data_IF_967798480416
#
_entry.id   IF_967798480416
#
_cell.length_a   1.000
_cell.length_b   1.000
_cell.length_c   1.000
_cell.angle_alpha   90.00
_cell.angle_beta   90.00
_cell.angle_gamma   90.00
#
_symmetry.space_group_name_H-M   'P 1'
#
loop_
_entity.id
_entity.type
_entity.pdbx_description
1 polymer ?
#
# COMPACT_ATOMS: atom_id res chain seq x y z
N UNK A 1 55.63 31.39 43.75
CA UNK A 1 54.55 32.69 43.45
C UNK A 1 54.06 32.74 42.23
N UNK A 2 52.92 32.73 42.08
CA UNK A 2 51.68 32.23 41.18
C UNK A 2 51.32 33.61 40.61
N UNK A 3 51.85 33.97 39.40
CA UNK A 3 51.08 35.37 39.07
C UNK A 3 50.01 35.08 38.58
N UNK A 4 48.77 36.31 38.86
CA UNK A 4 47.63 36.26 38.30
C UNK A 4 47.47 36.86 36.84
N UNK A 5 46.32 36.80 36.28
CA UNK A 5 46.13 37.85 35.19
C UNK A 5 44.63 37.15 35.01
N UNK A 6 43.36 37.46 35.36
CA UNK A 6 42.11 37.60 34.98
C UNK A 6 41.89 38.81 33.75
N UNK A 7 40.79 38.69 32.52
CA UNK A 7 40.06 39.33 31.93
C UNK A 7 40.85 39.86 30.85
N UNK A 8 40.20 38.87 29.52
CA UNK A 8 38.70 39.60 28.65
C UNK A 8 39.12 40.35 27.09
N UNK A 9 37.80 40.08 26.54
CA UNK A 9 37.84 40.41 25.02
C UNK A 9 38.65 39.90 24.02
N UNK A 10 37.87 39.36 22.30
CA UNK A 10 36.27 40.30 21.89
C UNK A 10 35.53 39.08 21.07
N UNK A 11 34.74 38.96 21.14
CA UNK A 11 33.49 38.77 19.72
C UNK A 11 34.23 38.40 18.41
N UNK A 12 34.27 36.99 17.64
CA UNK A 12 33.08 37.20 16.90
C UNK A 12 33.34 35.02 16.45
N UNK A 13 31.82 35.06 15.54
CA UNK A 13 31.25 33.81 15.08
C UNK A 13 32.15 33.08 14.72
N UNK A 14 31.95 31.38 15.05
CA UNK A 14 31.98 30.68 13.83
C UNK A 14 30.91 29.12 14.43
N UNK A 15 30.20 29.42 13.15
CA UNK A 15 29.30 28.31 13.14
C UNK A 15 29.32 26.92 13.39
N UNK A 16 29.84 26.03 14.25
CA UNK A 16 29.94 25.12 14.47
C UNK A 16 28.33 24.40 13.66
N UNK A 17 28.43 23.57 12.85
CA UNK A 17 26.98 23.05 12.72
C UNK A 17 26.82 21.39 13.79
N UNK A 18 25.66 21.37 14.30
CA UNK A 18 25.87 20.16 15.33
C UNK A 18 26.19 19.07 15.09
N UNK A 19 27.26 17.95 15.14
CA UNK A 19 27.38 16.38 14.79
C UNK A 19 26.39 16.14 15.72
N UNK A 20 26.45 15.02 14.15
CA UNK A 20 24.75 14.70 13.79
C UNK A 20 25.79 12.81 14.84
N UNK A 21 25.44 12.39 16.34
CA UNK A 21 25.39 11.02 16.42
C UNK A 21 24.44 10.99 17.06
N UNK A 22 24.46 9.55 16.03
CA UNK A 22 23.18 8.45 15.91
C UNK A 22 23.00 8.04 17.13
N UNK A 23 22.47 8.61 18.06
CA UNK A 23 21.77 7.98 19.55
C UNK A 23 20.53 7.68 19.75
N UNK A 24 19.93 6.91 20.65
CA UNK A 24 18.34 6.17 21.02
C UNK A 24 17.63 7.88 21.08
N UNK A 25 17.33 8.09 19.98
CA UNK A 25 16.46 9.93 20.75
C UNK A 25 15.89 9.55 21.95
N UNK A 26 15.77 9.97 23.18
CA UNK A 26 14.88 10.31 24.27
C UNK A 26 14.82 11.65 24.60
N UNK A 27 13.15 11.86 23.86
CA UNK A 27 12.51 12.75 24.04
C UNK A 27 11.82 13.10 24.99
N UNK A 28 12.14 14.39 26.00
CA UNK A 28 11.80 14.99 27.33
C UNK A 28 10.87 15.95 26.68
N UNK A 29 9.45 15.68 27.23
CA UNK A 29 8.24 16.39 27.08
C UNK A 29 8.58 17.43 28.17
N UNK A 30 8.72 18.54 27.71
CA UNK A 30 8.79 19.98 29.01
C UNK A 30 7.12 20.29 29.27
N UNK A 31 7.04 20.28 30.71
CA UNK A 31 5.74 20.92 30.79
C UNK A 31 5.63 22.31 30.78
N UNK A 32 4.41 23.13 30.82
CA UNK A 32 3.83 24.20 31.10
C UNK A 32 3.39 25.04 29.29
N UNK A 33 3.61 24.73 28.55
CA UNK A 33 2.64 25.57 27.48
C UNK A 33 1.29 25.34 26.75
N UNK A 34 -0.08 25.98 27.09
CA UNK A 34 -1.27 25.09 26.84
C UNK A 34 -1.88 24.04 28.02
N UNK A 35 -3.03 24.23 27.61
CA UNK A 35 -3.87 22.67 28.01
C UNK A 35 -3.65 22.11 27.04
N UNK A 36 -2.75 20.93 27.68
CA UNK A 36 -1.93 19.69 26.86
C UNK A 36 -2.82 19.00 26.64
N UNK A 37 -4.04 19.37 25.29
CA UNK A 37 -4.89 18.53 24.69
C UNK A 37 -4.51 17.54 24.32
N UNK A 38 -4.81 15.97 23.80
CA UNK A 38 -4.15 15.09 22.95
C UNK A 38 -4.36 15.49 21.73
N UNK A 39 -5.20 16.69 21.19
CA UNK A 39 -5.08 17.19 19.97
C UNK A 39 -3.63 18.08 19.38
N UNK A 40 -3.52 19.31 20.38
CA UNK A 40 -2.61 20.01 20.55
C UNK A 40 -1.29 19.40 20.28
N UNK A 41 -0.91 18.31 21.52
CA UNK A 41 -0.25 17.45 21.45
C UNK A 41 0.48 16.99 19.80
N UNK A 42 -0.60 16.45 19.28
CA UNK A 42 0.07 15.29 18.42
C UNK A 42 -0.07 16.18 17.11
N UNK A 43 -0.69 17.31 16.90
CA UNK A 43 -0.98 18.44 16.16
C UNK A 43 0.45 19.12 15.89
N UNK A 44 1.13 19.58 17.03
CA UNK A 44 2.52 20.49 17.31
C UNK A 44 3.87 18.87 16.95
N UNK A 45 3.55 17.87 17.37
CA UNK A 45 4.41 16.64 16.71
C UNK A 45 4.71 16.48 14.89
N UNK A 46 3.13 16.05 14.35
CA UNK A 46 3.05 15.90 13.27
C UNK A 46 3.57 17.21 12.38
N UNK A 47 3.15 17.86 12.65
CA UNK A 47 3.20 19.47 12.15
C UNK A 47 4.80 19.83 11.86
N UNK A 48 5.76 19.26 12.66
CA UNK A 48 6.78 19.58 12.56
C UNK A 48 8.01 18.58 11.57
N UNK A 49 7.35 17.77 10.69
CA UNK A 49 7.32 16.45 9.63
C UNK A 49 7.21 17.66 8.03
N UNK A 50 7.81 16.46 7.44
CA UNK A 50 7.46 17.16 5.97
C UNK A 50 6.45 17.25 5.85
N UNK A 51 6.01 18.37 5.22
CA UNK A 51 4.38 18.64 5.04
C UNK A 51 3.87 18.88 3.43
N UNK A 52 3.07 18.38 2.87
CA UNK A 52 2.92 18.77 1.24
C UNK A 52 1.29 18.89 1.35
N UNK A 53 1.20 19.92 0.82
CA UNK A 53 -0.32 20.54 1.25
C UNK A 53 -1.25 19.48 -0.75
N UNK A 54 -2.19 18.81 -0.07
CA UNK A 54 -2.74 17.97 -0.75
C UNK A 54 -4.23 19.04 -1.37
N UNK A 55 -4.31 20.03 -1.04
CA UNK A 55 -5.76 20.86 -1.33
C UNK A 55 -6.62 20.59 -0.82
N UNK A 56 -7.88 20.26 -1.49
CA UNK A 56 -9.22 19.76 -1.44
C UNK A 56 -9.46 18.29 -1.82
N UNK A 57 -9.67 17.26 -0.81
CA UNK A 57 -10.29 16.15 -0.75
C UNK A 57 -11.41 15.36 -1.01
N UNK A 58 -11.89 14.66 -1.18
CA UNK A 58 -13.01 13.97 -0.56
C UNK A 58 -12.35 12.48 0.37
N UNK A 59 -13.52 12.56 1.27
CA UNK A 59 -13.20 10.89 2.18
C UNK A 59 -12.92 10.10 1.57
N UNK A 60 -13.14 9.86 0.57
CA UNK A 60 -12.87 8.65 -0.78
C UNK A 60 -11.40 8.59 -0.96
N UNK A 61 -11.21 9.48 -1.50
CA UNK A 61 -9.97 9.98 -1.48
C UNK A 61 -8.64 9.91 -0.44
N UNK A 62 -9.15 10.31 0.75
CA UNK A 62 -8.20 10.17 2.06
C UNK A 62 -8.17 8.76 2.36
N UNK A 63 -8.95 8.26 2.32
CA UNK A 63 -9.04 6.61 2.55
C UNK A 63 -8.13 5.81 1.57
N UNK A 64 -8.41 6.04 0.32
CA UNK A 64 -7.89 5.82 -1.01
C UNK A 64 -6.23 6.11 -0.70
N UNK A 65 -5.78 7.26 -0.63
CA UNK A 65 -4.39 7.63 -0.41
C UNK A 65 -3.45 6.68 0.69
N UNK A 66 -4.22 6.74 1.82
CA UNK A 66 -3.79 5.77 2.44
C UNK A 66 -3.53 4.18 2.46
N UNK A 67 -4.16 3.54 1.50
CA UNK A 67 -3.82 2.26 0.84
C UNK A 67 -2.38 2.38 -0.48
N UNK A 68 -2.67 3.20 -0.88
CA UNK A 68 -2.48 3.00 -2.44
C UNK A 68 -0.56 3.55 -2.01
N UNK A 69 -0.36 4.37 -0.99
CA UNK A 69 1.11 4.94 -0.48
C UNK A 69 2.06 3.92 0.39
N UNK A 70 0.74 2.86 0.76
CA UNK A 70 2.08 2.42 1.47
C UNK A 70 2.94 2.78 2.76
N UNK A 71 2.57 3.92 2.93
CA UNK A 71 3.64 5.74 3.34
C UNK A 71 3.28 5.06 4.67
N UNK A 72 4.07 5.70 6.15
CA UNK A 72 3.74 6.18 7.32
C UNK A 72 3.44 7.55 7.12
N UNK A 73 2.04 8.22 7.55
CA UNK A 73 2.14 9.94 7.74
C UNK A 73 1.03 10.25 8.89
N UNK A 74 0.85 11.31 8.99
CA UNK A 74 -0.24 12.12 9.21
C UNK A 74 -0.96 13.12 8.23
N UNK A 75 -2.09 13.12 8.19
CA UNK A 75 -3.68 13.99 7.68
C UNK A 75 -3.86 14.86 8.37
N UNK A 76 -3.54 16.02 8.53
CA UNK A 76 -4.10 17.04 8.95
C UNK A 76 -5.15 17.65 7.73
N UNK A 77 -6.94 17.52 8.43
CA UNK A 77 -7.99 17.72 7.77
C UNK A 77 -8.44 18.87 8.49
N UNK A 78 -8.71 19.52 7.47
CA UNK A 78 -9.36 21.43 8.06
C UNK A 78 -8.87 21.92 9.59
N UNK A 79 -7.59 21.49 9.94
CA UNK A 79 -6.97 21.83 11.15
C UNK A 79 -7.88 21.83 12.20
N UNK A 80 -8.61 20.68 12.10
CA UNK A 80 -9.42 19.84 13.04
C UNK A 80 -9.53 18.55 13.52
N UNK A 81 -8.73 17.62 12.88
CA UNK A 81 -8.87 16.36 12.79
C UNK A 81 -6.89 16.44 12.31
N UNK A 82 -6.56 15.20 12.96
CA UNK A 82 -5.13 14.39 12.61
C UNK A 82 -5.81 13.20 12.56
N UNK A 83 -5.15 12.49 11.20
CA UNK A 83 -5.26 11.05 10.74
C UNK A 83 -3.60 10.26 11.51
N UNK A 84 -3.76 9.27 11.74
CA UNK A 84 -2.53 8.78 11.97
C UNK A 84 -2.52 7.68 11.00
N UNK A 85 -1.23 7.35 10.33
CA UNK A 85 -1.48 6.54 9.30
C UNK A 85 -0.22 5.74 9.52
N UNK A 86 0.48 4.67 9.59
CA UNK A 86 1.36 3.55 9.35
C UNK A 86 1.44 2.49 8.84
N UNK A 87 2.07 2.67 7.93
CA UNK A 87 2.41 1.24 6.65
C UNK A 87 1.45 1.25 5.83
N UNK A 88 0.45 2.88 5.26
CA UNK A 88 -0.81 2.39 4.77
C UNK A 88 -2.24 1.90 5.36
N UNK A 89 -1.62 1.67 6.89
CA UNK A 89 -2.79 1.85 7.64
C UNK A 89 -3.13 2.34 8.92
N UNK A 90 -4.63 2.86 8.78
CA UNK A 90 -4.94 4.09 9.39
C UNK A 90 -5.16 3.52 10.64
N UNK A 91 -4.32 4.00 11.70
CA UNK A 91 -4.50 3.36 13.26
C UNK A 91 -5.02 4.25 14.07
N UNK A 92 -4.84 5.59 14.13
CA UNK A 92 -5.83 6.32 14.56
C UNK A 92 -6.10 7.80 14.44
N UNK A 93 -7.01 8.60 14.96
CA UNK A 93 -7.16 9.83 14.82
C UNK A 93 -7.53 10.78 16.18
N UNK A 94 -7.75 11.84 15.98
CA UNK A 94 -7.54 13.00 17.10
C UNK A 94 -8.50 14.05 16.56
N UNK A 95 -9.32 14.54 16.79
CA UNK A 95 -10.20 15.69 16.98
C UNK A 95 -9.94 17.14 18.08
N UNK A 96 -10.19 18.48 17.47
CA UNK A 96 -9.94 19.63 17.94
C UNK A 96 -11.05 19.40 18.84
N UNK A 97 -12.26 19.08 18.59
CA UNK A 97 -13.55 19.15 19.18
C UNK A 97 -13.58 17.90 20.31
N UNK A 98 -13.83 18.36 21.56
CA UNK A 98 -13.76 17.97 22.38
C UNK A 98 -12.95 16.53 23.07
N UNK A 99 -11.31 16.49 22.30
CA UNK A 99 -10.40 15.93 21.92
C UNK A 99 -11.06 14.31 21.87
N UNK A 100 -12.43 14.31 20.97
CA UNK A 100 -12.26 12.88 20.19
C UNK A 100 -11.36 12.42 19.54
N UNK A 101 -11.52 10.87 20.15
CA UNK A 101 -10.34 9.92 19.41
C UNK A 101 -10.61 8.65 19.06
N UNK A 102 -9.82 7.89 17.74
CA UNK A 102 -10.68 7.01 17.43
C UNK A 102 -11.73 7.26 16.18
N UNK A 103 -13.01 6.36 15.90
CA UNK A 103 -13.70 6.42 15.60
C UNK A 103 -15.02 7.41 15.34
N UNK A 104 -14.95 8.24 16.93
CA UNK A 104 -15.58 9.34 17.27
C UNK A 104 -14.77 10.19 16.82
N UNK A 105 -13.82 10.89 16.31
CA UNK A 105 -12.90 11.72 16.35
C UNK A 105 -13.33 12.04 14.45
N UNK A 106 -13.82 11.06 13.72
CA UNK A 106 -14.37 11.05 12.34
C UNK A 106 -16.14 11.49 12.64
N UNK A 107 -16.71 11.68 13.11
CA UNK A 107 -18.17 11.85 13.37
C UNK A 107 -17.63 13.44 13.48
N UNK A 108 -16.95 14.58 13.24
CA UNK A 108 -17.00 15.66 13.33
C UNK A 108 -16.45 16.10 12.60
N UNK A 109 -15.96 15.11 11.01
CA UNK A 109 -16.05 15.96 9.75
C UNK A 109 -17.75 15.76 9.65
N UNK A 110 -17.81 17.20 9.56
CA UNK A 110 -19.20 17.94 9.04
C UNK A 110 -19.34 16.93 7.66
N UNK A 111 -20.79 16.71 7.08
CA UNK A 111 -21.25 16.26 5.81
C UNK A 111 -20.63 17.04 4.50
N UNK A 112 -19.41 18.08 5.11
CA UNK A 112 -18.79 18.58 3.96
C UNK A 112 -18.14 17.43 2.76
N UNK A 113 -18.52 17.97 1.64
CA UNK A 113 -18.43 16.94 0.40
C UNK A 113 -16.75 17.16 0.38
N UNK A 114 -15.93 18.37 0.71
CA UNK A 114 -14.28 17.98 0.20
C UNK A 114 -13.52 18.71 1.69
N UNK A 115 -12.49 18.10 1.80
CA UNK A 115 -11.91 18.85 2.75
C UNK A 115 -10.39 19.31 2.72
N UNK A 116 -10.46 20.30 3.30
CA UNK A 116 -8.36 20.80 3.28
C UNK A 116 -7.67 19.37 4.01
N UNK A 117 -6.37 19.08 2.80
CA UNK A 117 -5.69 18.15 3.40
C UNK A 117 -4.45 18.61 3.60
N UNK A 118 -3.54 18.36 4.45
CA UNK A 118 -1.93 18.45 4.71
C UNK A 118 -1.48 17.36 5.19
N UNK A 119 -0.33 16.66 4.18
CA UNK A 119 0.21 15.10 4.76
C UNK A 119 1.32 15.60 5.53
N UNK A 120 1.76 14.92 6.20
CA UNK A 120 2.94 15.04 7.10
C UNK A 120 3.68 14.01 6.95
N UNK A 121 4.82 13.70 6.82
CA UNK A 121 5.73 12.51 6.53
C UNK A 121 6.69 12.88 7.54
N UNK A 122 6.43 11.83 8.43
CA UNK A 122 8.02 11.89 9.00
C UNK A 122 8.91 11.23 7.83
N UNK A 123 10.25 11.41 8.39
CA UNK A 123 11.44 11.46 8.33
C UNK A 123 11.80 9.77 8.83
N UNK A 124 12.73 9.25 8.11
CA UNK A 124 12.74 7.49 8.50
C UNK A 124 13.12 7.48 10.18
N UNK A 125 14.19 8.60 10.92
CA UNK A 125 14.17 7.93 12.19
C UNK A 125 12.50 8.34 12.78
N UNK A 126 11.88 9.01 12.05
CA UNK A 126 10.75 9.87 13.10
C UNK A 126 9.40 8.86 12.51
N UNK A 127 9.25 8.07 11.54
CA UNK A 127 8.60 6.68 10.87
C UNK A 127 7.83 6.46 12.30
N UNK A 128 8.50 5.59 13.29
CA UNK A 128 7.67 4.75 14.54
C UNK A 128 6.85 6.31 15.62
N UNK A 129 6.96 7.08 15.20
CA UNK A 129 6.49 8.52 16.28
C UNK A 129 4.83 8.42 15.95
N UNK A 130 4.56 7.86 14.38
CA UNK A 130 2.97 7.81 14.23
C UNK A 130 2.21 6.82 15.08
N UNK A 131 3.51 5.77 15.74
CA UNK A 131 2.85 4.61 16.87
C UNK A 131 2.46 5.25 18.21
N UNK A 132 3.65 6.27 18.83
CA UNK A 132 3.19 6.76 19.87
C UNK A 132 1.93 7.75 20.03
N UNK A 133 1.92 8.26 18.99
CA UNK A 133 0.73 9.38 19.30
C UNK A 133 -0.71 8.98 19.12
N UNK A 134 -0.57 7.19 18.45
CA UNK A 134 -1.72 6.61 18.27
C UNK A 134 -1.62 6.11 19.85
N UNK A 135 -0.77 5.17 20.59
CA UNK A 135 -0.54 4.72 21.69
C UNK A 135 -0.94 5.80 22.79
N UNK A 136 0.04 7.11 22.71
CA UNK A 136 -0.63 8.36 23.61
C UNK A 136 -2.46 8.44 23.43
N UNK A 137 -3.01 8.15 22.34
CA UNK A 137 -4.43 8.86 22.57
C UNK A 137 -5.38 7.47 22.75
N UNK A 138 -5.07 6.41 23.36
CA UNK A 138 -5.61 5.49 23.98
C UNK A 138 -5.84 3.87 23.32
N UNK A 139 -5.55 4.26 21.73
CA UNK A 139 -6.28 3.48 21.43
C UNK A 139 -5.31 1.95 21.44
N UNK A 140 -4.63 1.49 22.24
CA UNK A 140 -3.91 0.68 22.63
C UNK A 140 -4.37 -0.52 24.08
N UNK A 141 -4.58 -1.83 23.46
CA UNK A 141 -5.02 -2.64 24.24
C UNK A 141 -3.91 -2.97 25.34
N UNK A 142 -3.93 -3.41 26.70
CA UNK A 142 -3.16 -4.17 27.72
C UNK A 142 -3.22 -5.19 27.19
N UNK A 143 -2.19 -6.09 26.86
CA UNK A 143 -1.99 -7.09 26.33
C UNK A 143 -1.13 -8.22 27.25
N UNK A 144 -0.57 -7.75 27.64
CA UNK A 144 0.70 -8.46 28.89
C UNK A 144 0.88 -7.74 30.03
N UNK A 145 0.72 -7.78 31.46
CA UNK A 145 0.84 -6.72 32.70
C UNK A 145 2.36 -7.78 33.23
N UNK A 146 3.68 -7.58 33.66
CA UNK A 146 4.19 -8.17 34.10
C UNK A 146 4.81 -6.83 35.37
N UNK A 147 4.86 -7.82 36.13
CA UNK A 147 5.76 -6.93 37.61
C UNK A 147 7.07 -7.52 37.95
N UNK A 148 7.98 -6.70 37.33
CA UNK A 148 9.33 -6.92 37.52
C UNK A 148 9.97 -6.25 38.94
N UNK A 149 10.51 -7.71 39.35
CA UNK A 149 11.34 -7.32 40.74
C UNK A 149 13.07 -7.29 40.54
N UNK A 150 13.42 -7.82 39.07
CA UNK A 150 14.73 -7.87 39.37
C UNK A 150 15.42 -7.27 37.97
N UNK A 151 16.61 -6.84 37.61
CA UNK A 151 17.03 -6.40 36.67
C UNK A 151 16.87 -7.56 35.55
N UNK A 152 17.33 -8.91 35.69
CA UNK A 152 17.21 -10.12 35.26
C UNK A 152 15.94 -10.27 34.45
N UNK A 153 14.82 -10.34 35.11
CA UNK A 153 13.36 -10.73 34.94
C UNK A 153 13.07 -9.33 33.74
N UNK A 154 13.68 -8.68 33.87
CA UNK A 154 13.50 -7.38 32.44
C UNK A 154 14.16 -7.85 31.71
N UNK A 155 15.67 -8.35 31.18
CA UNK A 155 16.37 -8.65 30.29
C UNK A 155 15.64 -9.88 30.08
N UNK A 156 14.93 -10.88 30.75
CA UNK A 156 14.53 -12.15 29.94
C UNK A 156 12.84 -11.38 29.16
N UNK A 157 12.23 -10.93 30.26
CA UNK A 157 10.66 -10.09 29.81
C UNK A 157 11.40 -9.44 28.20
N UNK A 158 12.06 -8.76 27.78
CA UNK A 158 12.86 -8.05 26.57
C UNK A 158 12.98 -9.22 25.13
N UNK A 159 13.54 -9.69 26.30
CA UNK A 159 14.20 -11.10 25.28
C UNK A 159 13.38 -12.10 24.25
N UNK A 160 11.96 -12.40 25.18
CA UNK A 160 10.71 -13.00 25.14
C UNK A 160 9.88 -11.88 23.96
N UNK A 161 9.81 -10.67 24.21
CA UNK A 161 9.31 -9.74 23.21
C UNK A 161 9.88 -9.60 22.43
N UNK A 162 10.97 -9.76 22.37
CA UNK A 162 11.79 -9.88 20.68
C UNK A 162 11.51 -11.16 20.29
N UNK A 163 11.36 -12.16 20.60
CA UNK A 163 11.20 -13.68 20.20
C UNK A 163 9.58 -13.28 19.78
N UNK A 164 9.01 -12.86 19.88
CA UNK A 164 7.15 -12.72 19.97
C UNK A 164 7.25 -11.74 18.76
N UNK A 165 8.06 -11.22 18.14
CA UNK A 165 7.71 -9.61 17.28
C UNK A 165 7.03 -8.74 17.59
N UNK A 166 6.93 -8.56 18.71
CA UNK A 166 5.64 -7.67 19.13
C UNK A 166 5.67 -6.23 18.32
N UNK A 167 4.62 -5.65 18.04
CA UNK A 167 4.87 -4.05 17.89
C UNK A 167 3.55 -3.72 17.78
N UNK A 168 3.77 -2.33 18.80
CA UNK A 168 3.30 -2.10 19.96
C UNK A 168 4.35 -1.40 21.00
N UNK A 169 3.67 -0.69 21.97
CA UNK A 169 4.38 -0.32 22.91
C UNK A 169 4.49 -0.75 24.45
N UNK A 170 5.56 -1.05 25.20
CA UNK A 170 5.92 -1.04 26.92
C UNK A 170 6.04 -0.16 27.24
N UNK A 171 5.10 0.27 28.72
CA UNK A 171 5.06 1.00 29.64
C UNK A 171 5.98 0.85 30.46
N UNK A 172 6.84 0.70 31.14
CA UNK A 172 8.10 0.48 32.18
C UNK A 172 7.66 1.52 33.32
N UNK A 173 6.80 1.82 34.39
CA UNK A 173 6.74 2.20 35.77
C UNK A 173 8.30 1.81 36.44
N UNK A 174 8.86 2.80 36.47
CA UNK A 174 10.51 3.13 37.27
C UNK A 174 10.61 3.98 38.24
N UNK A 175 10.64 4.07 39.95
CA UNK A 175 10.35 5.00 40.69
C UNK A 175 9.71 5.92 40.32
N UNK A 176 10.07 7.21 39.93
CA UNK A 176 9.55 8.48 39.81
C UNK A 176 9.06 8.71 38.09
N UNK A 177 9.64 7.99 37.47
CA UNK A 177 9.66 8.03 36.10
C UNK A 177 8.58 6.63 34.93
N UNK A 178 8.27 6.83 34.16
CA UNK A 178 7.74 6.52 33.38
C UNK A 178 8.30 6.25 31.86
N UNK A 179 9.18 5.30 31.63
CA UNK A 179 9.58 4.87 30.25
C UNK A 179 8.12 4.72 29.51
N UNK A 180 8.08 5.04 28.23
CA UNK A 180 7.72 4.61 27.30
C UNK A 180 8.38 3.83 26.05
N UNK A 181 8.12 2.65 25.81
CA UNK A 181 9.10 2.24 24.76
C UNK A 181 8.43 1.90 23.40
N UNK A 182 8.98 2.18 22.29
CA UNK A 182 8.24 1.48 20.84
C UNK A 182 8.72 0.58 20.50
N UNK A 183 7.98 -0.42 20.23
CA UNK A 183 8.35 -2.09 19.40
C UNK A 183 7.97 -2.44 17.96
N UNK A 184 8.47 -2.48 17.40
CA UNK A 184 8.24 -2.80 15.59
C UNK A 184 9.31 -3.96 15.72
N UNK A 185 8.02 -4.92 15.34
CA UNK A 185 8.45 -6.80 15.01
C UNK A 185 9.39 -7.27 16.35
N UNK A 186 9.54 -7.01 17.25
CA UNK A 186 10.65 -6.82 18.51
C UNK A 186 11.51 -6.35 18.73
N UNK A 187 12.07 -5.40 17.79
CA UNK A 187 13.15 -4.44 17.88
C UNK A 187 12.69 -3.02 19.06
N UNK A 188 13.46 -2.98 19.62
CA UNK A 188 13.40 -1.32 20.35
C UNK A 188 13.27 -0.27 19.06
N UNK A 189 12.79 0.54 18.61
CA UNK A 189 12.19 1.48 17.62
C UNK A 189 12.85 2.43 18.52
N UNK A 190 12.21 3.11 19.75
CA UNK A 190 13.18 4.39 20.85
C UNK A 190 12.32 4.21 21.99
N UNK A 191 12.37 5.08 23.32
CA UNK A 191 12.21 5.31 24.36
C UNK A 191 11.96 6.69 24.42
N UNK A 192 10.81 7.10 25.38
CA UNK A 192 10.56 8.09 25.70
C UNK A 192 10.57 8.14 27.69
N UNK A 193 10.81 9.16 28.59
CA UNK A 193 10.73 9.11 29.44
C UNK A 193 10.22 10.33 30.05
N UNK A 194 8.90 10.04 30.96
CA UNK A 194 8.54 11.30 31.29
C UNK A 194 8.03 11.05 33.41
N UNK A 195 8.22 12.02 33.70
CA UNK A 195 8.07 12.10 35.09
C UNK A 195 6.64 11.67 35.43
N UNK A 196 6.84 10.62 36.42
CA UNK A 196 5.61 10.11 36.93
C UNK A 196 4.80 11.04 37.69
N UNK A 197 3.55 11.25 37.67
CA UNK A 197 2.46 11.91 38.78
C UNK A 197 2.09 11.19 39.98
N UNK A 198 2.28 9.80 40.00
CA UNK A 198 2.21 8.86 41.23
C UNK A 198 3.24 8.96 41.70
N UNK A 199 2.78 8.95 43.22
CA UNK A 199 3.88 8.80 44.46
C UNK A 199 4.28 7.20 44.96
N UNK A 200 6.02 7.31 44.80
CA UNK A 200 6.88 6.22 44.89
C UNK A 200 6.04 5.43 45.93
N UNK A 201 5.45 5.89 46.90
CA UNK A 201 4.56 5.12 47.96
C UNK A 201 3.80 3.87 47.27
N UNK A 202 3.01 4.26 46.56
CA UNK A 202 2.05 3.35 46.09
C UNK A 202 2.63 1.74 45.48
N UNK A 203 3.97 2.11 45.11
CA UNK A 203 4.42 1.00 43.45
C UNK A 203 5.28 -0.22 44.51
N UNK A 204 5.46 -0.24 45.84
CA UNK A 204 6.21 -1.29 46.92
C UNK A 204 7.75 -2.09 46.17
N UNK A 205 8.42 -0.89 45.89
CA UNK A 205 9.74 -1.09 45.10
C UNK A 205 9.94 -1.95 43.74
N UNK A 206 8.65 -2.18 43.16
CA UNK A 206 8.18 -3.18 41.84
C UNK A 206 8.63 -2.05 40.50
N UNK A 207 8.88 -2.40 39.56
CA UNK A 207 8.48 -2.36 38.18
C UNK A 207 8.03 -2.69 37.71
N UNK A 208 6.69 -1.81 37.29
CA UNK A 208 5.60 -2.46 36.49
C UNK A 208 5.95 -2.13 34.98
N UNK A 209 5.52 -3.43 34.18
CA UNK A 209 6.25 -3.30 32.72
C UNK A 209 4.57 -4.03 32.03
N UNK A 210 3.53 -2.62 31.50
CA UNK A 210 2.82 -3.27 30.76
C UNK A 210 3.12 -2.94 28.59
N UNK A 211 2.92 -4.20 28.57
CA UNK A 211 3.05 -4.20 26.86
C UNK A 211 1.61 -3.86 26.26
N UNK A 212 1.73 -2.84 25.66
CA UNK A 212 0.58 -2.43 24.81
C UNK A 212 0.22 -2.94 23.46
N UNK A 213 -0.25 -3.84 22.97
CA UNK A 213 -0.29 -3.72 21.18
C UNK A 213 -1.25 -2.99 20.78
N UNK A 214 -1.32 -2.05 19.58
CA UNK A 214 -2.14 -1.44 19.05
C UNK A 214 -3.25 -1.77 18.70
N UNK A 215 -4.16 -1.46 19.18
CA UNK A 215 -5.55 -1.95 19.05
C UNK A 215 -5.88 -0.83 17.60
N UNK A 216 -5.83 -0.99 16.03
CA UNK A 216 -5.73 -0.25 15.24
C UNK A 216 -7.09 0.24 15.41
N UNK A 217 -7.94 1.03 15.64
CA UNK A 217 -9.47 1.61 15.52
C UNK A 217 -9.20 1.78 13.98
N UNK A 218 -9.17 0.85 13.40
CA UNK A 218 -9.28 1.06 11.67
C UNK A 218 -10.58 1.29 11.72
N UNK A 219 -11.08 2.74 10.73
CA UNK A 219 -12.16 3.04 10.45
C UNK A 219 -12.40 2.11 9.56
N UNK A 220 -13.55 1.42 9.56
CA UNK A 220 -13.45 -0.26 8.78
C UNK A 220 -12.34 -1.17 9.35
N UNK A 221 -12.51 -2.26 8.74
CA UNK A 221 -11.25 -3.55 8.31
C UNK A 221 -10.04 -2.87 7.75
N UNK A 222 -8.95 -3.44 7.94
CA UNK A 222 -7.42 -2.91 7.18
C UNK A 222 -8.16 -3.02 5.53
N UNK A 223 -7.88 -2.38 5.09
CA UNK A 223 -8.07 -1.81 3.44
C UNK A 223 -7.13 -2.63 2.86
N UNK A 224 -5.89 -3.10 3.23
CA UNK A 224 -4.53 -3.86 2.71
C UNK A 224 -5.20 -5.16 2.53
N UNK A 225 -5.35 -5.31 3.95
CA UNK A 225 -5.96 -7.05 4.27
C UNK A 225 -7.63 -7.15 3.41
N UNK A 226 -8.07 -6.17 3.36
CA UNK A 226 -9.67 -6.44 2.75
C UNK A 226 -9.38 -6.02 0.84
N UNK A 227 -8.10 -5.86 0.34
CA UNK A 227 -7.79 -5.88 -0.57
C UNK A 227 -7.06 -6.77 -0.86
N UNK A 228 -6.16 -7.35 -0.19
CA UNK A 228 -5.52 -8.96 -0.50
C UNK A 228 -6.54 -10.59 -0.41
N UNK A 229 -7.81 -9.39 0.34
CA UNK A 229 -9.01 -10.47 0.64
C UNK A 229 -9.85 -10.70 -0.78
N UNK A 230 -9.67 -9.46 -0.90
CA UNK A 230 -10.96 -9.14 -2.10
C UNK A 230 -10.39 -10.12 -3.42
N UNK A 231 -11.70 -10.68 -4.29
CA UNK A 231 -11.89 -11.04 -5.16
C UNK A 231 -12.64 -10.55 -6.14
N UNK A 232 -12.10 -10.09 -7.23
CA UNK A 232 -13.23 -9.67 -8.57
C UNK A 232 -13.42 -10.75 -9.53
N UNK A 233 -14.54 -11.66 -9.49
CA UNK A 233 -15.01 -12.31 -10.23
C UNK A 233 -15.60 -11.85 -11.48
N UNK A 234 -15.43 -12.25 -12.46
CA UNK A 234 -15.59 -11.96 -14.34
C UNK A 234 -16.87 -13.11 -13.87
N UNK A 235 -18.14 -12.04 -13.58
CA UNK A 235 -19.55 -12.71 -13.60
C UNK A 235 -19.81 -12.40 -15.13
N UNK A 236 -20.98 -13.27 -15.75
CA UNK A 236 -22.20 -13.26 -17.02
C UNK A 236 -23.34 -12.34 -16.43
N UNK A 237 -23.72 -11.52 -17.28
CA UNK A 237 -25.06 -10.93 -16.66
C UNK A 237 -26.06 -11.21 -16.98
N UNK A 238 -26.08 -12.51 -18.37
CA UNK A 238 -27.11 -12.64 -18.56
C UNK A 238 -26.77 -14.27 -19.75
N UNK A 239 -27.46 -15.22 -19.05
CA UNK A 239 -26.81 -16.65 -19.90
C UNK A 239 -27.55 -16.92 -20.82
N UNK A 240 -27.98 -15.68 -21.87
CA UNK A 240 -28.86 -16.07 -23.27
C UNK A 240 -28.20 -14.76 -24.09
N UNK A 241 -27.15 -14.22 -23.51
CA UNK A 241 -26.11 -13.49 -24.58
C UNK A 241 -25.15 -14.27 -24.56
N UNK A 242 -24.38 -13.80 -25.66
CA UNK A 242 -22.69 -13.97 -25.56
C UNK A 242 -21.99 -13.81 -24.20
N UNK A 243 -20.77 -14.61 -23.69
CA UNK A 243 -19.94 -14.27 -22.79
C UNK A 243 -18.33 -14.32 -23.05
N UNK A 244 -17.77 -13.81 -22.19
CA UNK A 244 -16.13 -14.09 -22.64
C UNK A 244 -15.92 -15.60 -22.20
N UNK A 245 -16.66 -16.41 -21.58
CA UNK A 245 -16.83 -17.74 -21.06
C UNK A 245 -16.75 -18.45 -22.57
N UNK A 246 -17.82 -18.36 -22.99
CA UNK A 246 -18.50 -18.26 -24.77
C UNK A 246 -17.35 -18.07 -25.70
N UNK A 247 -16.71 -17.55 -25.60
CA UNK A 247 -15.59 -16.87 -26.85
C UNK A 247 -14.51 -17.97 -26.16
N UNK A 248 -14.27 -17.66 -25.47
CA UNK A 248 -13.08 -18.96 -24.59
C UNK A 248 -13.50 -20.35 -25.33
N UNK A 249 -14.36 -20.91 -25.25
CA UNK A 249 -14.79 -22.44 -25.79
C UNK A 249 -14.84 -22.09 -27.81
N UNK A 250 -14.64 -21.37 -28.36
CA UNK A 250 -14.81 -21.19 -29.59
C UNK A 250 -13.62 -20.69 -29.92
N UNK A 251 -13.15 -21.80 -31.14
CA UNK A 251 -11.88 -21.49 -32.25
C UNK A 251 -11.96 -20.03 -32.77
N UNK A 252 -10.69 -19.87 -31.92
CA UNK A 252 -10.39 -18.02 -32.26
C UNK A 252 -10.28 -17.92 -33.10
N UNK A 253 -10.61 -18.32 -34.98
CA UNK A 253 -11.07 -17.94 -35.77
C UNK A 253 -12.49 -17.44 -36.25
N UNK A 254 -13.40 -18.14 -35.41
CA UNK A 254 -14.84 -17.98 -35.46
C UNK A 254 -15.06 -16.73 -34.64
N UNK A 255 -14.68 -16.06 -33.37
CA UNK A 255 -14.97 -15.28 -33.16
C UNK A 255 -15.18 -13.42 -34.13
N UNK A 256 -16.10 -12.89 -33.95
CA UNK A 256 -16.07 -11.93 -34.43
C UNK A 256 -16.32 -10.71 -33.64
N UNK A 257 -16.15 -9.70 -34.53
CA UNK A 257 -16.35 -8.18 -34.01
C UNK A 257 -17.60 -8.14 -32.61
N UNK A 258 -18.81 -8.45 -33.25
CA UNK A 258 -19.64 -8.14 -32.99
C UNK A 258 -20.08 -9.61 -31.89
N UNK A 259 -19.82 -10.79 -31.80
CA UNK A 259 -19.84 -11.20 -30.57
C UNK A 259 -18.87 -10.79 -29.64
N UNK A 260 -17.65 -10.01 -30.03
CA UNK A 260 -16.76 -9.46 -29.22
C UNK A 260 -17.43 -8.73 -28.04
N UNK A 261 -18.38 -7.62 -28.81
CA UNK A 261 -19.08 -6.75 -28.16
C UNK A 261 -19.94 -6.36 -27.71
N UNK A 262 -20.65 -7.67 -27.78
CA UNK A 262 -21.67 -8.58 -27.31
C UNK A 262 -21.22 -9.22 -25.78
N UNK A 263 -20.09 -10.15 -25.97
CA UNK A 263 -20.01 -10.65 -24.84
C UNK A 263 -18.66 -9.46 -23.57
N UNK A 264 -18.70 -8.20 -24.23
CA UNK A 264 -18.17 -7.51 -23.64
C UNK A 264 -19.09 -6.85 -22.55
N UNK A 265 -20.12 -6.42 -23.31
CA UNK A 265 -22.11 -5.93 -22.58
C UNK A 265 -22.37 -6.98 -21.59
N UNK A 266 -22.07 -7.85 -22.09
CA UNK A 266 -22.67 -8.82 -20.85
C UNK A 266 -21.46 -9.55 -19.43
N UNK A 267 -20.52 -8.80 -19.67
CA UNK A 267 -19.51 -9.59 -18.82
C UNK A 267 -19.38 -8.30 -17.64
N UNK A 268 -19.53 -8.17 -16.47
CA UNK A 268 -19.34 -7.49 -15.19
C UNK A 268 -18.48 -8.11 -14.24
N UNK A 269 -17.59 -6.95 -14.15
CA UNK A 269 -16.36 -7.48 -12.89
C UNK A 269 -17.38 -7.19 -11.10
N UNK A 270 -17.58 -8.43 -10.84
CA UNK A 270 -18.28 -8.27 -9.61
C UNK A 270 -17.14 -8.70 -8.47
N UNK A 271 -17.25 -7.75 -6.89
CA UNK A 271 -16.40 -7.72 -6.11
C UNK A 271 -17.46 -8.87 -5.38
N UNK A 272 -16.67 -10.00 -5.03
CA UNK A 272 -16.80 -11.49 -4.15
C UNK A 272 -15.81 -11.23 -2.96
N UNK A 273 -16.39 -11.48 -1.59
CA UNK A 273 -15.59 -10.91 -0.41
C UNK A 273 -16.46 -10.38 0.44
N UNK A 274 -15.38 -9.18 1.05
CA UNK A 274 -15.64 -8.68 2.16
C UNK A 274 -16.93 -7.13 1.29
N UNK A 275 -17.99 -7.82 0.60
CA UNK A 275 -18.57 -6.59 0.12
C UNK A 275 -19.62 -5.83 1.00
N UNK A 276 -20.33 -6.86 2.50
CA UNK A 276 -20.89 -6.22 2.66
C UNK A 276 -20.59 -5.25 3.63
N UNK A 277 -19.55 -4.88 4.07
CA UNK A 277 -18.72 -3.87 5.32
C UNK A 277 -18.74 -2.42 4.94
N UNK A 278 -19.39 -1.38 6.15
CA UNK A 278 -19.67 -0.85 6.06
C UNK A 278 -19.16 0.57 6.96
N UNK A 279 -18.21 1.03 6.17
CA UNK A 279 -17.45 2.40 7.04
C UNK A 279 -18.20 3.06 7.23
N UNK A 280 -18.44 3.77 8.38
CA UNK A 280 -19.38 4.77 8.87
C UNK A 280 -17.61 6.05 9.15
N UNK A 281 -17.89 7.23 7.91
CA UNK A 281 -17.05 8.50 8.13
C UNK A 281 -18.31 9.73 8.70
N UNK A 282 -17.98 10.43 9.38
CA UNK A 282 -19.03 11.42 9.58
C UNK A 282 -20.35 10.84 9.37
N UNK A 283 -21.10 11.63 8.40
CA UNK A 283 -22.81 11.14 8.69
C UNK A 283 -22.38 10.27 7.30
N UNK A 284 -21.52 10.22 6.67
CA UNK A 284 -21.33 8.88 5.30
C UNK A 284 -21.12 7.52 5.58
N UNK A 285 -22.33 6.85 5.21
CA UNK A 285 -22.18 5.28 5.45
C UNK A 285 -21.61 4.83 4.02
N UNK A 286 -20.07 4.55 3.84
CA UNK A 286 -19.23 4.42 2.48
C UNK A 286 -19.54 2.62 2.88
N UNK A 287 -19.62 2.12 1.61
CA UNK A 287 -19.94 0.59 1.31
C UNK A 287 -18.36 0.18 0.84
N UNK A 288 -18.07 -0.85 1.62
CA UNK A 288 -16.08 -1.13 1.49
C UNK A 288 -15.95 -1.61 0.12
N UNK A 289 -16.97 -2.24 -0.89
CA UNK A 289 -17.23 -2.53 -2.19
C UNK A 289 -16.75 -1.21 -3.34
N UNK A 290 -17.14 -0.30 -2.60
CA UNK A 290 -17.47 1.21 -3.14
C UNK A 290 -16.06 1.43 -3.53
N UNK A 291 -15.71 1.77 -2.19
CA UNK A 291 -13.97 2.05 -1.89
C UNK A 291 -12.84 0.99 -3.04
N UNK A 292 -13.59 0.10 -3.37
CA UNK A 292 -12.65 -0.99 -3.64
C UNK A 292 -12.85 -1.34 -5.29
N UNK A 293 -14.24 -0.46 -5.63
CA UNK A 293 -14.45 -0.40 -7.65
C UNK A 293 -13.40 0.89 -7.78
N UNK A 294 -12.92 1.75 -6.97
CA UNK A 294 -12.35 2.83 -6.82
C UNK A 294 -10.87 2.78 -7.04
N UNK A 295 -10.64 2.02 -6.67
CA UNK A 295 -8.99 1.32 -6.83
C UNK A 295 -8.30 1.71 -8.17
N UNK A 296 -7.04 1.53 -8.14
CA UNK A 296 -6.75 1.83 -9.68
C UNK A 296 -6.44 0.64 -10.54
N UNK A 297 -6.39 -0.32 -9.54
CA UNK A 297 -5.80 -2.04 -9.82
C UNK A 297 -7.27 -2.58 -10.55
N UNK A 298 -8.64 -1.84 -9.55
CA UNK A 298 -10.00 -2.32 -9.94
C UNK A 298 -10.24 -1.74 -11.73
N UNK A 299 -9.95 -0.41 -11.56
CA UNK A 299 -9.91 0.62 -12.52
C UNK A 299 -9.49 -0.05 -13.62
N UNK A 300 -7.81 -0.49 -13.68
CA UNK A 300 -7.23 -1.03 -14.81
C UNK A 300 -7.96 -1.93 -14.99
N UNK A 301 -8.70 -3.19 -14.80
CA UNK A 301 -9.18 -4.66 -14.51
C UNK A 301 -10.40 -4.11 -15.62
N UNK A 302 -11.35 -3.08 -14.73
CA UNK A 302 -12.77 -2.78 -15.60
C UNK A 302 -12.04 -2.08 -17.22
N UNK A 303 -10.82 -0.97 -17.27
CA UNK A 303 -10.54 -0.41 -18.54
C UNK A 303 -10.11 -2.00 -19.70
N UNK A 304 -9.43 -2.96 -19.05
CA UNK A 304 -8.87 -3.72 -19.57
C UNK A 304 -9.88 -4.31 -20.62
N UNK A 305 -11.13 -4.60 -19.66
CA UNK A 305 -12.15 -5.97 -20.61
C UNK A 305 -12.98 -4.79 -21.27
N UNK A 306 -13.87 -3.89 -20.51
CA UNK A 306 -14.48 -2.63 -21.23
C UNK A 306 -13.82 -1.90 -22.20
N UNK A 307 -13.02 -1.33 -21.93
CA UNK A 307 -12.53 -0.47 -22.99
C UNK A 307 -12.03 -1.39 -23.80
N UNK A 308 -10.52 -1.50 -23.34
CA UNK A 308 -9.40 -1.89 -24.62
C UNK A 308 -10.08 -3.12 -25.30
N UNK A 309 -10.38 -4.46 -24.92
CA UNK A 309 -11.61 -5.20 -25.41
C UNK A 309 -12.59 -4.77 -26.60
N UNK A 310 -13.02 -3.44 -26.18
CA UNK A 310 -13.98 -3.07 -26.79
C UNK A 310 -12.91 -2.07 -28.09
N UNK A 311 -12.16 -1.52 -28.17
CA UNK A 311 -11.36 -0.85 -28.93
C UNK A 311 -10.72 -1.99 -30.16
N UNK A 312 -10.43 -3.11 -29.14
CA UNK A 312 -10.21 -4.05 -30.03
C UNK A 312 -11.13 -5.09 -30.73
N UNK A 313 -12.35 -4.98 -30.54
CA UNK A 313 -13.03 -5.24 -31.29
C UNK A 313 -13.56 -4.35 -32.23
N UNK A 314 -13.53 -3.42 -32.22
CA UNK A 314 -13.60 -2.00 -33.55
C UNK A 314 -12.46 -1.92 -33.97
N UNK A 315 -11.48 -2.34 -34.09
CA UNK A 315 -9.99 -2.10 -35.04
C UNK A 315 -10.07 -2.91 -36.33
N UNK A 316 -9.43 -2.05 -37.51
CA UNK A 316 -9.61 -2.92 -38.77
C UNK A 316 -8.72 -4.05 -38.62
N UNK A 317 -7.83 -4.24 -37.53
CA UNK A 317 -6.69 -5.28 -37.54
C UNK A 317 -7.16 -6.47 -36.54
N UNK A 318 -8.83 -6.60 -35.67
CA UNK A 318 -9.06 -7.22 -35.01
C UNK A 318 -9.01 -9.39 -35.15
N UNK A 319 -8.86 -9.59 -36.52
CA UNK A 319 -8.34 -10.52 -36.79
C UNK A 319 -6.85 -11.08 -36.02
N UNK A 320 -5.92 -10.05 -36.23
CA UNK A 320 -4.31 -10.19 -35.78
C UNK A 320 -4.93 -10.21 -34.20
N UNK A 321 -4.96 -8.98 -34.35
CA UNK A 321 -5.12 -8.30 -32.85
C UNK A 321 -6.10 -8.83 -31.73
N UNK A 322 -6.66 -9.99 -31.75
CA UNK A 322 -7.72 -11.06 -31.05
C UNK A 322 -6.80 -12.40 -30.64
N UNK A 323 -6.01 -12.54 -31.30
CA UNK A 323 -5.00 -13.48 -30.87
C UNK A 323 -4.17 -13.39 -29.59
N UNK A 324 -3.46 -11.78 -29.63
CA UNK A 324 -2.82 -11.02 -28.70
C UNK A 324 -3.83 -10.86 -27.23
N UNK A 325 -5.14 -11.38 -27.53
CA UNK A 325 -5.81 -10.60 -26.09
C UNK A 325 -6.68 -11.97 -25.67
N UNK A 326 -7.02 -13.08 -26.67
CA UNK A 326 -7.70 -14.28 -26.19
C UNK A 326 -8.00 -14.83 -24.92
N UNK A 327 -6.60 -14.81 -24.49
CA UNK A 327 -5.86 -15.10 -23.00
C UNK A 327 -7.31 -14.42 -21.70
N UNK A 328 -7.72 -13.18 -21.91
CA UNK A 328 -8.61 -12.62 -21.35
C UNK A 328 -9.68 -12.99 -21.53
N UNK A 329 -10.35 -13.45 -21.80
CA UNK A 329 -11.39 -14.55 -22.49
C UNK A 329 -11.59 -15.67 -21.63
N UNK A 330 -10.68 -16.29 -21.35
CA UNK A 330 -10.52 -16.84 -20.04
C UNK A 330 -10.05 -16.63 -18.45
N UNK A 331 -10.46 -15.19 -18.14
CA UNK A 331 -10.14 -14.89 -16.55
C UNK A 331 -11.16 -15.89 -16.20
N UNK A 332 -11.17 -15.77 -15.00
CA UNK A 332 -11.88 -15.68 -14.42
C UNK A 332 -12.41 -15.33 -12.79
N UNK A 333 -11.13 -15.26 -12.02
CA UNK A 333 -10.70 -14.30 -10.83
C UNK A 333 -9.78 -13.44 -11.27
N UNK A 334 -9.87 -12.10 -10.25
CA UNK A 334 -8.76 -11.35 -9.81
C UNK A 334 -8.35 -11.00 -8.82
N UNK A 335 -6.96 -11.08 -7.77
CA UNK A 335 -7.13 -10.97 -7.26
C UNK A 335 -5.77 -9.56 -7.26
N UNK A 336 -6.11 -8.53 -5.61
CA UNK A 336 -5.21 -7.29 -5.71
C UNK A 336 -4.19 -7.49 -4.91
N UNK A 337 -3.33 -6.73 -5.21
CA UNK A 337 -1.77 -6.79 -3.95
C UNK A 337 -1.11 -7.96 -3.80
N UNK A 338 -0.67 -9.06 -4.31
CA UNK A 338 -0.74 -10.32 -4.17
C UNK A 338 0.46 -10.43 -4.30
N UNK A 339 1.55 -10.94 -3.10
CA UNK A 339 2.64 -11.62 -2.68
C UNK A 339 2.94 -12.87 -3.07
N UNK A 340 3.71 -13.53 -4.33
CA UNK A 340 4.04 -14.16 -4.64
C UNK A 340 4.90 -15.43 -3.95
N UNK A 341 5.17 -16.05 -3.00
CA UNK A 341 6.11 -16.56 -2.32
C UNK A 341 6.91 -17.78 -3.38
N UNK A 342 8.10 -17.19 -4.15
CA UNK A 342 9.35 -18.33 -4.55
C UNK A 342 10.19 -18.39 -3.54
N UNK A 343 11.45 -19.93 -4.10
CA UNK A 343 12.36 -20.06 -3.50
C UNK A 343 13.59 -19.29 -3.48
N UNK A 344 13.34 -17.86 -4.00
CA UNK A 344 14.54 -16.92 -4.31
C UNK A 344 14.10 -15.91 -3.54
N UNK A 345 12.94 -15.74 -3.07
CA UNK A 345 12.18 -14.77 -2.08
C UNK A 345 10.28 -14.26 -2.42
N UNK A 346 10.21 -12.88 -1.89
CA UNK A 346 8.60 -12.94 -2.53
C UNK A 346 8.81 -11.51 -3.30
N UNK A 347 8.21 -11.97 -4.51
CA UNK A 347 7.32 -11.23 -5.84
C UNK A 347 6.23 -10.55 -5.25
N UNK A 348 5.98 -9.39 -5.46
CA UNK A 348 4.59 -8.87 -5.53
C UNK A 348 4.41 -7.81 -6.43
N UNK A 349 2.56 -8.12 -7.18
CA UNK A 349 2.52 -8.07 -8.15
C UNK A 349 0.76 -7.34 -7.66
N UNK A 350 0.51 -5.99 -8.68
CA UNK A 350 -0.49 -5.14 -8.06
C UNK A 350 -1.69 -5.99 -8.26
N UNK A 351 -1.87 -7.23 -9.49
CA UNK A 351 -2.56 -7.96 -9.43
C UNK A 351 -2.60 -8.89 -10.48
N UNK A 352 -3.13 -10.17 -9.88
CA UNK A 352 -2.74 -11.62 -10.39
C UNK A 352 -4.38 -12.22 -10.65
N UNK A 353 -4.28 -12.64 -11.97
CA UNK A 353 -5.28 -12.97 -12.36
C UNK A 353 -5.52 -14.29 -12.76
N UNK A 354 -6.51 -14.80 -12.18
CA UNK A 354 -6.56 -16.72 -12.42
C UNK A 354 -7.89 -17.30 -13.36
N UNK A 355 -7.57 -17.97 -14.49
CA UNK A 355 -8.11 -18.77 -15.40
C UNK A 355 -9.11 -19.45 -14.82
N UNK A 356 -10.21 -20.63 -15.53
CA UNK A 356 -11.21 -21.19 -15.12
C UNK A 356 -10.20 -22.65 -14.20
N UNK A 357 -9.12 -22.71 -14.42
CA UNK A 357 -8.59 -24.32 -14.17
C UNK A 357 -7.87 -23.43 -12.69
N UNK A 358 -8.19 -22.51 -11.46
CA UNK A 358 -7.33 -21.56 -10.71
C UNK A 358 -5.63 -21.74 -10.93
N UNK A 359 -5.53 -21.47 -12.54
CA UNK A 359 -3.89 -21.42 -12.85
C UNK A 359 -3.75 -19.58 -13.41
N UNK A 360 -2.38 -19.33 -12.63
CA UNK A 360 -2.32 -17.69 -12.98
C UNK A 360 -1.88 -17.53 -14.54
N UNK A 361 -2.78 -16.81 -14.94
CA UNK A 361 -2.84 -16.35 -16.56
C UNK A 361 -2.45 -14.74 -16.33
N UNK A 362 -2.68 -14.15 -15.98
CA UNK A 362 -2.15 -13.22 -15.99
C UNK A 362 -1.55 -12.42 -15.00
N UNK A 363 -0.46 -11.37 -14.75
CA UNK A 363 0.04 -10.77 -13.89
C UNK A 363 0.53 -9.05 -14.29
N UNK A 364 0.02 -7.95 -13.20
CA UNK A 364 0.19 -7.18 -13.24
C UNK A 364 0.97 -6.17 -12.26
N UNK A 365 1.69 -4.91 -13.40
CA UNK A 365 2.39 -4.53 -11.65
C UNK A 365 2.00 -2.96 -12.20
N UNK A 366 1.84 -2.03 -11.37
CA UNK A 366 2.42 -0.44 -11.78
C UNK A 366 2.89 0.04 -10.51
N UNK A 367 3.80 0.67 -11.61
CA UNK A 367 5.62 1.41 -11.43
C UNK A 367 4.80 2.66 -11.35
N UNK A 368 5.64 3.65 -10.41
CA UNK A 368 5.89 5.33 -10.25
C UNK A 368 6.46 5.86 -11.67
N UNK A 369 7.41 4.74 -11.68
CA UNK A 369 8.46 5.17 -13.49
C UNK A 369 8.08 4.74 -14.89
N UNK A 370 8.39 4.97 -15.73
CA UNK A 370 8.49 4.60 -17.00
C UNK A 370 9.60 4.02 -17.84
N UNK A 371 10.57 3.53 -16.83
CA UNK A 371 12.31 3.76 -16.87
C UNK A 371 12.35 2.09 -17.62
N UNK A 372 13.65 2.16 -18.61
CA UNK A 372 13.76 0.93 -19.07
C UNK A 372 14.53 -0.20 -17.56
N UNK A 373 14.84 0.20 -16.61
CA UNK A 373 15.23 -0.46 -15.77
C UNK A 373 14.33 -1.17 -15.31
N UNK A 374 12.75 -0.44 -14.67
CA UNK A 374 11.60 -0.74 -14.40
C UNK A 374 10.86 -2.12 -14.68
N UNK A 375 11.23 -1.99 -16.64
CA UNK A 375 10.43 -2.82 -17.52
C UNK A 375 10.94 -4.53 -17.06
N UNK A 376 12.19 -3.87 -17.59
CA UNK A 376 13.44 -5.02 -17.52
C UNK A 376 12.98 -5.67 -16.17
N UNK A 377 12.89 -5.74 -14.88
CA UNK A 377 12.91 -5.88 -13.36
C UNK A 377 11.54 -6.76 -13.52
N UNK A 378 10.58 -6.08 -14.41
CA UNK A 378 9.38 -6.52 -14.60
C UNK A 378 9.22 -7.89 -15.45
N UNK A 379 9.84 -7.78 -16.76
CA UNK A 379 10.27 -8.76 -17.07
C UNK A 379 11.07 -9.82 -16.49
N UNK A 380 12.03 -9.82 -15.85
CA UNK A 380 12.35 -10.73 -15.19
C UNK A 380 11.77 -11.37 -13.89
N UNK A 381 11.40 -10.68 -13.29
CA UNK A 381 10.40 -11.03 -12.29
C UNK A 381 9.12 -12.04 -12.75
N UNK A 382 8.15 -11.68 -14.35
CA UNK A 382 7.51 -12.48 -14.66
C UNK A 382 7.96 -13.71 -15.20
N UNK A 383 9.10 -13.81 -15.41
CA UNK A 383 9.89 -14.89 -16.13
C UNK A 383 10.56 -15.97 -14.54
N UNK A 384 10.75 -15.33 -14.03
CA UNK A 384 11.39 -16.24 -12.80
C UNK A 384 9.74 -16.82 -12.14
N UNK A 385 8.81 -16.20 -12.16
CA UNK A 385 7.15 -16.82 -11.77
C UNK A 385 6.95 -17.71 -12.34
N UNK A 386 6.80 -17.43 -14.15
CA UNK A 386 6.80 -18.39 -15.29
C UNK A 386 7.72 -20.00 -15.12
N UNK A 387 8.87 -19.56 -14.52
CA UNK A 387 9.88 -20.96 -14.87
C UNK A 387 9.57 -21.46 -13.41
N UNK A 388 9.14 -20.88 -12.07
CA UNK A 388 9.13 -21.73 -11.21
C UNK A 388 7.57 -22.47 -10.54
N UNK A 389 6.53 -21.94 -11.80
CA UNK A 389 5.14 -22.75 -11.71
C UNK A 389 4.90 -24.02 -12.08
N UNK A 390 5.84 -24.45 -13.52
CA UNK A 390 6.67 -25.34 -14.01
C UNK A 390 6.05 -26.18 -14.56
N UNK A 391 4.60 -25.82 -15.23
CA UNK A 391 3.43 -25.42 -16.32
C UNK A 391 3.99 -24.30 -17.20
N UNK A 392 4.36 -24.73 -18.49
CA UNK A 392 4.75 -24.37 -19.26
C UNK A 392 3.52 -23.36 -20.38
N UNK A 393 2.42 -23.78 -19.47
CA UNK A 393 1.51 -22.80 -20.24
C UNK A 393 0.35 -21.95 -19.29
N UNK A 394 0.96 -21.86 -18.08
CA UNK A 394 -0.03 -20.84 -16.44
C UNK A 394 0.26 -19.59 -17.31
N UNK A 395 1.21 -18.76 -17.37
CA UNK A 395 1.21 -17.50 -17.47
C UNK A 395 0.77 -17.04 -19.16
N UNK A 396 -0.16 -16.09 -19.48
CA UNK A 396 -0.73 -16.32 -20.85
C UNK A 396 0.23 -14.54 -20.88
N UNK A 397 -0.38 -14.11 -20.35
CA UNK A 397 -0.14 -12.13 -20.44
C UNK A 397 0.41 -12.04 -18.98
N UNK A 398 1.07 -10.50 -19.62
CA UNK A 398 1.75 -9.67 -18.47
C UNK A 398 1.38 -8.68 -18.62
N UNK A 399 1.20 -7.18 -18.01
CA UNK A 399 0.88 -5.74 -18.00
C UNK A 399 1.68 -5.06 -17.13
N UNK A 400 2.59 -4.09 -17.62
CA UNK A 400 3.00 -3.11 -17.07
C UNK A 400 2.76 -1.62 -16.97
N UNK A 401 1.53 -1.11 -16.13
CA UNK A 401 1.27 0.33 -16.25
C UNK A 401 2.06 1.23 -15.34
N UNK A 402 2.99 2.20 -16.16
CA UNK A 402 3.62 3.26 -15.95
C UNK A 402 2.52 4.70 -15.58
N UNK A 403 2.75 4.88 -14.20
CA UNK A 403 2.35 6.83 -13.80
C UNK A 403 2.51 7.67 -14.62
N UNK A 404 4.04 7.37 -15.13
CA UNK A 404 4.49 8.59 -16.03
C UNK A 404 4.33 8.14 -17.71
N UNK A 405 4.77 8.87 -18.58
CA UNK A 405 5.69 8.67 -20.07
C UNK A 405 6.88 7.47 -20.13
N UNK A 406 6.60 6.75 -20.74
CA UNK A 406 7.92 5.50 -20.63
C UNK A 406 9.03 6.48 -21.68
N UNK A 407 10.57 6.64 -20.60
CA UNK A 407 11.80 6.98 -21.38
C UNK A 407 11.75 6.42 -23.15
N UNK A 408 12.63 7.37 -23.78
CA UNK A 408 12.36 6.85 -25.08
C UNK A 408 13.53 5.20 -25.64
N UNK A 409 14.58 4.69 -24.21
CA UNK A 409 14.80 3.83 -24.81
C UNK A 409 13.87 2.24 -24.51
N UNK A 410 12.77 2.37 -23.91
CA UNK A 410 12.09 1.65 -23.70
C UNK A 410 11.05 0.53 -24.39
N UNK A 411 11.12 1.57 -25.73
CA UNK A 411 10.84 1.19 -27.30
C UNK A 411 12.00 -0.30 -28.03
N UNK A 412 12.63 0.54 -27.62
CA UNK A 412 13.92 -0.54 -28.10
C UNK A 412 13.96 -1.44 -27.33
N UNK A 413 13.97 -1.32 -25.92
CA UNK A 413 13.82 -2.55 -25.08
C UNK A 413 12.46 -3.48 -25.19
N UNK A 414 11.85 -2.72 -25.47
CA UNK A 414 10.50 -3.57 -25.98
C UNK A 414 10.32 -4.58 -26.57
N UNK A 415 10.87 -3.81 -27.93
CA UNK A 415 11.30 -4.75 -29.67
C UNK A 415 11.93 -6.00 -29.07
N UNK A 416 13.33 -5.69 -28.76
CA UNK A 416 14.32 -6.56 -28.19
C UNK A 416 13.78 -7.53 -27.32
N UNK A 417 13.12 -7.76 -26.20
CA UNK A 417 12.55 -8.66 -25.13
C UNK A 417 11.35 -8.92 -25.88
N UNK A 418 10.93 -9.02 -27.10
CA UNK A 418 9.73 -9.31 -28.01
C UNK A 418 9.80 -9.90 -28.91
N UNK A 419 10.81 -10.23 -29.85
CA UNK A 419 11.38 -10.80 -30.71
C UNK A 419 12.41 -11.40 -30.56
N UNK A 420 12.46 -12.91 -31.47
CA UNK A 420 11.94 -14.05 -32.87
C UNK A 420 11.61 -15.51 -32.46
N UNK A 421 10.99 -15.86 -32.99
CA UNK A 421 10.62 -17.48 -33.35
C UNK A 421 12.19 -17.72 -33.71
N UNK A 422 12.65 -18.89 -33.36
CA UNK A 422 13.42 -19.82 -33.95
C UNK A 422 12.21 -21.05 -34.94
N UNK A 423 12.65 -21.08 -36.21
CA UNK A 423 12.66 -21.73 -37.36
C UNK A 423 11.24 -22.52 -36.88
N UNK A 424 10.12 -21.99 -37.54
CA UNK A 424 8.63 -22.55 -38.46
C UNK A 424 7.80 -22.05 -38.63
N UNK A 425 7.78 -20.92 -38.03
CA UNK A 425 6.57 -19.27 -38.31
C UNK A 425 6.39 -18.73 -39.59
N UNK A 426 7.04 -19.64 -40.75
CA UNK A 426 6.63 -19.53 -42.06
C UNK A 426 5.53 -20.18 -42.44
N UNK A 427 4.82 -21.11 -41.95
CA UNK A 427 3.70 -22.26 -42.37
C UNK A 427 2.87 -22.29 -41.40
N UNK A 428 2.62 -21.43 -40.33
CA UNK A 428 1.75 -21.29 -38.85
C UNK A 428 0.99 -20.20 -38.68
N UNK A 429 1.55 -18.94 -39.23
CA UNK A 429 1.65 -17.83 -38.85
C UNK A 429 2.10 -17.64 -37.20
N UNK A 430 3.41 -16.42 -37.34
CA UNK A 430 4.10 -16.10 -36.51
C UNK A 430 3.66 -16.11 -35.24
N UNK A 431 4.38 -15.62 -33.06
CA UNK A 431 3.92 -15.35 -32.65
C UNK A 431 3.45 -13.97 -32.72
N UNK A 432 2.02 -13.66 -31.84
CA UNK A 432 1.90 -12.10 -32.10
C UNK A 432 3.01 -11.24 -31.49
N UNK A 433 2.94 -9.90 -31.82
CA UNK A 433 3.31 -8.83 -31.47
C UNK A 433 3.41 -8.74 -29.94
N UNK A 434 4.86 -8.64 -29.58
CA UNK A 434 4.89 -8.35 -27.95
C UNK A 434 5.25 -9.99 -27.31
N UNK A 435 5.21 -11.00 -27.78
CA UNK A 435 5.17 -12.20 -27.48
C UNK A 435 7.13 -12.38 -26.62
N UNK A 436 7.32 -12.58 -25.58
CA UNK A 436 8.30 -12.89 -24.58
C UNK A 436 8.97 -14.21 -24.64
N UNK A 437 9.65 -14.98 -25.25
CA UNK A 437 10.21 -16.15 -25.35
C UNK A 437 11.01 -16.84 -24.13
N UNK A 438 10.17 -17.50 -23.34
CA UNK A 438 11.77 -18.03 -22.19
C UNK A 438 12.76 -19.14 -22.19
N UNK A 439 13.29 -19.33 -21.98
CA UNK A 439 14.58 -20.12 -22.37
C UNK A 439 14.21 -22.05 -21.95
N UNK A 440 13.14 -22.29 -21.62
CA UNK A 440 12.58 -23.10 -20.91
C UNK A 440 11.21 -24.17 -21.65
N UNK A 441 11.18 -23.14 -23.00
CA UNK A 441 9.67 -23.23 -23.94
C UNK A 441 8.79 -22.60 -23.52
N UNK A 442 7.88 -22.51 -23.99
CA UNK A 442 6.61 -21.16 -23.63
C UNK A 442 7.10 -19.99 -24.09
N UNK A 443 6.00 -18.57 -23.54
CA UNK A 443 6.61 -17.41 -23.61
C UNK A 443 4.99 -16.87 -22.58
N UNK A 444 5.11 -15.42 -23.01
CA UNK A 444 3.80 -14.79 -22.06
C UNK A 444 3.89 -13.33 -23.08
N UNK A 445 2.58 -12.79 -23.38
CA UNK A 445 2.15 -11.66 -23.97
C UNK A 445 2.62 -10.30 -23.06
N UNK A 446 4.01 -9.68 -23.60
CA UNK A 446 4.33 -8.56 -22.72
C UNK A 446 3.20 -7.01 -23.01
N UNK A 447 2.71 -6.94 -22.25
CA UNK A 447 1.55 -5.68 -23.14
C UNK A 447 2.37 -4.38 -21.62
N UNK A 448 2.36 -3.00 -22.17
CA UNK A 448 2.99 -2.00 -21.68
C UNK A 448 1.76 -0.74 -22.07
N UNK A 449 1.25 0.51 -20.87
CA UNK A 449 0.39 0.67 -20.72
C UNK A 449 0.65 2.37 -20.03
N UNK A 450 0.26 3.31 -19.79
CA UNK A 450 0.60 4.21 -19.12
C UNK A 450 -0.98 4.85 -18.57
N UNK A 451 -0.43 5.22 -17.52
CA UNK A 451 -1.60 6.34 -16.72
C UNK A 451 -1.62 7.66 -17.27
N UNK A 452 -2.54 7.86 -18.35
CA UNK A 452 -2.51 9.68 -18.75
C UNK A 452 -3.55 10.21 -18.22
N UNK A 453 -3.65 11.59 -18.92
CA UNK A 453 -4.78 12.40 -18.29
C UNK A 453 -5.92 12.30 -19.36
N UNK A 454 -5.89 11.55 -20.16
CA UNK A 454 -7.07 10.80 -20.92
C UNK A 454 -7.86 9.26 -20.22
N UNK A 455 -6.87 8.81 -19.19
CA UNK A 455 -7.24 7.63 -18.40
C UNK A 455 -6.09 6.72 -19.25
N UNK A 456 -6.20 5.89 -18.95
CA UNK A 456 -5.27 4.31 -19.46
C UNK A 456 -5.18 4.27 -20.76
N UNK A 457 -3.53 3.90 -21.64
CA UNK A 457 -3.47 4.09 -22.88
C UNK A 457 -2.90 2.71 -22.96
N UNK A 458 -3.20 1.79 -24.02
CA UNK A 458 -1.92 0.77 -24.22
C UNK A 458 -0.99 1.13 -25.53
N UNK A 459 0.37 1.52 -25.09
CA UNK A 459 1.34 2.05 -25.37
C UNK A 459 2.29 0.96 -26.05
N UNK A 460 2.12 -0.25 -25.84
CA UNK A 460 2.91 -1.58 -26.34
C UNK A 460 1.83 -3.13 -26.18
N UNK A 461 1.68 -3.61 -27.04
CA UNK A 461 1.48 -3.45 -28.26
C UNK A 461 0.75 -2.51 -29.50
N UNK A 462 1.10 -1.67 -30.26
CA UNK A 462 0.25 -1.15 -30.87
C UNK A 462 -0.66 -1.23 -31.74
N UNK A 463 -2.27 -1.30 -31.15
CA UNK A 463 -3.56 -1.78 -32.12
C UNK A 463 -4.11 -1.02 -33.12
N UNK A 464 -3.41 -0.22 -33.01
CA UNK A 464 -3.42 0.96 -34.08
C UNK A 464 -3.39 0.52 -35.64
#
# INVERSE_FOLDING_TARGET
GSTTIDMAATVQGDQTAPQIVLGVNEYALVEGVDPMTPFILVHRVVSNWQTEDLGHKGVGDLLLMGINEGQTCALIINQRLVLLMYKGLLIDAVSSDNDLIGQSAFATLGGAAQFQVVKCVPSEPKEPWVVILAAMLGSAKLTNQHVIRSTAQSADLFTALRKERITGFVRQADGMQLRYQGMVDGEKAFAVIMPDTFTVAERNESTEVDVYALRPQLIGPSLRKGQNETVLEVVTKSINRSSLKQLALQKEAKVTPEMMEEAIRNTELTLVGASDRVIHVASAAIKYADLLRDLPHSRIMTWLIEGYLYQVGQSDKFATARQSISWVWHLKSVRLAQTLRTAEGNIMFDVVAYDASEKISFLMRMGVGGSRADVEKFVTDVTTIKRLLGTTESIKAALYVSSYPYDEDVGAYYQKATAKPFGLSMFTGGPAKGFVTTKHGGGFILNLAVDGEQGFEMVAPAIQ
#
